data_IF_721977730757
#
_entry.id   IF_721977730757
#
_cell.length_a   1.000
_cell.length_b   1.000
_cell.length_c   1.000
_cell.angle_alpha   90.00
_cell.angle_beta   90.00
_cell.angle_gamma   90.00
#
_symmetry.space_group_name_H-M   'P 1'
#
loop_
_entity.id
_entity.type
_entity.pdbx_description
1 polymer ?
#
# COMPACT_ATOMS: atom_id res chain seq x y z
N UNK A 1 52.30 -46.58 -22.95
CA UNK A 1 51.88 -45.44 -22.48
C UNK A 1 51.54 -44.16 -23.09
N UNK A 2 51.48 -44.40 -24.57
CA UNK A 2 51.15 -43.11 -25.24
C UNK A 2 49.43 -42.62 -25.64
N UNK A 3 48.83 -43.70 -25.81
CA UNK A 3 47.76 -44.06 -25.90
C UNK A 3 46.67 -43.47 -24.59
N UNK A 4 47.36 -43.66 -23.46
CA UNK A 4 46.73 -43.56 -22.15
C UNK A 4 46.50 -41.22 -22.07
N UNK A 5 48.10 -41.25 -22.14
CA UNK A 5 48.41 -39.78 -22.39
C UNK A 5 47.08 -38.79 -23.27
N UNK A 6 46.51 -39.84 -24.54
CA UNK A 6 45.91 -38.97 -25.34
C UNK A 6 44.44 -38.38 -24.51
N UNK A 7 44.34 -40.14 -24.78
CA UNK A 7 43.12 -40.20 -23.42
C UNK A 7 42.63 -39.11 -22.23
N UNK A 8 43.66 -39.28 -21.80
CA UNK A 8 43.33 -38.01 -20.31
C UNK A 8 43.38 -36.65 -20.64
N UNK A 9 44.60 -36.35 -21.70
CA UNK A 9 43.73 -34.69 -22.56
C UNK A 9 42.44 -34.30 -22.98
N UNK A 10 42.04 -35.43 -23.88
CA UNK A 10 40.75 -35.37 -23.99
C UNK A 10 39.47 -35.26 -23.17
N UNK A 11 39.53 -35.57 -21.94
CA UNK A 11 38.83 -35.73 -21.04
C UNK A 11 39.29 -34.11 -20.14
N UNK A 12 40.28 -34.17 -19.80
CA UNK A 12 40.46 -32.94 -19.59
C UNK A 12 39.82 -31.55 -20.30
N UNK A 13 40.46 -31.69 -21.73
CA UNK A 13 39.82 -30.44 -22.48
C UNK A 13 38.04 -30.36 -22.65
N UNK A 14 37.51 -31.98 -22.38
CA UNK A 14 36.07 -31.71 -22.33
C UNK A 14 35.28 -31.08 -21.47
N UNK A 15 36.06 -31.56 -20.59
CA UNK A 15 35.82 -30.80 -18.56
C UNK A 15 36.11 -29.52 -18.68
N UNK A 16 36.71 -29.05 -19.30
CA UNK A 16 36.67 -27.38 -19.38
C UNK A 16 36.29 -26.79 -20.13
N UNK A 17 35.92 -27.38 -21.40
CA UNK A 17 34.73 -26.61 -22.10
C UNK A 17 32.99 -27.00 -21.42
N UNK A 18 33.14 -27.80 -20.64
CA UNK A 18 31.68 -28.19 -19.81
C UNK A 18 31.61 -26.89 -18.71
N UNK A 19 32.90 -26.55 -18.50
CA UNK A 19 32.78 -24.93 -17.61
C UNK A 19 32.81 -23.88 -18.16
N UNK A 20 32.90 -23.77 -19.24
CA UNK A 20 32.86 -22.37 -19.69
C UNK A 20 31.40 -22.32 -20.48
N UNK A 21 30.28 -23.40 -20.83
CA UNK A 21 29.12 -23.16 -21.03
C UNK A 21 28.21 -22.29 -20.43
N UNK A 22 28.30 -22.11 -18.69
CA UNK A 22 27.46 -22.26 -17.80
C UNK A 22 27.44 -20.20 -17.94
N UNK A 23 28.83 -19.91 -17.98
CA UNK A 23 29.20 -18.62 -18.24
C UNK A 23 28.65 -17.67 -19.37
N UNK A 24 28.16 -18.44 -20.82
CA UNK A 24 28.16 -18.04 -21.76
C UNK A 24 26.42 -17.72 -21.59
N UNK A 25 25.87 -18.55 -20.96
CA UNK A 25 24.24 -18.66 -21.11
C UNK A 25 23.86 -17.55 -19.72
N UNK A 26 24.69 -17.25 -18.54
CA UNK A 26 24.19 -16.03 -18.07
C UNK A 26 24.17 -15.00 -18.37
N UNK A 27 25.23 -14.32 -19.78
CA UNK A 27 25.72 -13.22 -20.02
C UNK A 27 24.42 -13.08 -21.14
N UNK A 28 24.20 -13.65 -21.39
CA UNK A 28 23.00 -13.94 -22.48
C UNK A 28 21.63 -14.02 -22.29
N UNK A 29 21.22 -14.14 -21.14
CA UNK A 29 19.72 -14.11 -20.10
C UNK A 29 19.65 -12.44 -19.69
N UNK A 30 20.82 -12.33 -19.08
CA UNK A 30 20.54 -10.49 -18.76
C UNK A 30 20.61 -9.79 -19.37
N UNK A 31 21.00 -10.25 -20.60
CA UNK A 31 21.34 -8.72 -21.54
C UNK A 31 19.63 -8.81 -22.52
N UNK A 32 18.89 -10.15 -22.27
CA UNK A 32 17.53 -10.47 -22.69
C UNK A 32 16.46 -9.44 -21.87
N UNK A 33 16.50 -9.87 -20.53
CA UNK A 33 15.66 -9.28 -19.33
C UNK A 33 15.94 -7.61 -19.84
N UNK A 34 17.14 -6.78 -20.05
CA UNK A 34 17.26 -5.86 -20.25
C UNK A 34 16.71 -5.18 -20.90
N UNK A 35 17.09 -5.85 -22.41
CA UNK A 35 16.35 -5.68 -23.58
C UNK A 35 14.66 -5.37 -23.31
N UNK A 36 13.71 -6.41 -22.69
CA UNK A 36 12.61 -6.61 -22.35
C UNK A 36 12.44 -4.96 -21.22
N UNK A 37 13.07 -5.18 -20.66
CA UNK A 37 12.46 -3.52 -19.39
C UNK A 37 12.82 -2.38 -20.30
N UNK A 38 13.87 -2.22 -21.01
CA UNK A 38 14.21 -1.06 -21.88
C UNK A 38 12.67 -0.99 -22.87
N UNK A 39 12.60 -1.97 -23.19
CA UNK A 39 11.00 -2.10 -24.14
C UNK A 39 9.72 -1.84 -23.57
N UNK A 40 9.80 -2.24 -22.91
CA UNK A 40 8.68 -1.99 -21.42
C UNK A 40 8.63 -1.00 -20.81
N UNK A 41 9.38 -0.13 -20.72
CA UNK A 41 9.65 1.52 -20.45
C UNK A 41 9.43 2.64 -21.46
N UNK A 42 9.72 2.06 -22.91
CA UNK A 42 9.22 2.86 -24.14
C UNK A 42 7.66 2.81 -24.02
N UNK A 43 7.01 1.56 -23.80
CA UNK A 43 5.77 1.23 -24.00
C UNK A 43 4.75 2.39 -22.96
N UNK A 44 5.52 2.12 -21.79
CA UNK A 44 4.95 2.64 -20.73
C UNK A 44 5.16 4.39 -20.88
N UNK A 45 6.71 4.63 -21.09
CA UNK A 45 6.58 6.00 -21.90
C UNK A 45 5.60 6.79 -22.59
N UNK A 46 4.83 5.74 -23.49
CA UNK A 46 3.62 6.51 -24.96
C UNK A 46 2.46 6.18 -24.10
N UNK A 47 2.53 5.38 -22.90
CA UNK A 47 1.21 5.72 -22.53
C UNK A 47 0.59 3.71 -22.65
N UNK A 48 1.28 3.18 -23.45
CA UNK A 48 1.27 1.41 -23.67
C UNK A 48 0.99 0.67 -22.45
N UNK A 49 0.36 1.09 -21.73
CA UNK A 49 0.37 0.19 -20.41
C UNK A 49 0.25 -1.41 -20.17
N UNK A 50 -0.78 -1.32 -21.27
CA UNK A 50 -1.20 -3.09 -21.57
C UNK A 50 -0.49 -3.85 -21.88
N UNK A 51 0.26 -3.61 -23.00
CA UNK A 51 1.22 -4.04 -23.49
C UNK A 51 2.54 -4.38 -22.64
N UNK A 52 2.83 -3.18 -22.47
CA UNK A 52 4.35 -3.20 -21.22
C UNK A 52 3.99 -4.18 -19.91
N UNK A 53 2.96 -4.08 -19.51
CA UNK A 53 2.52 -5.35 -18.43
C UNK A 53 2.20 -6.76 -18.51
N UNK A 54 1.75 -7.11 -19.81
CA UNK A 54 2.25 -8.70 -20.71
C UNK A 54 3.02 -8.74 -21.29
N UNK A 55 3.89 -7.75 -21.78
CA UNK A 55 4.99 -8.12 -21.95
C UNK A 55 6.21 -8.21 -20.81
N UNK A 56 6.11 -7.94 -19.70
CA UNK A 56 6.70 -7.82 -18.28
C UNK A 56 6.47 -9.01 -17.43
N UNK A 57 5.02 -9.51 -17.73
CA UNK A 57 4.62 -10.30 -16.65
C UNK A 57 4.98 -11.96 -17.37
N UNK A 58 4.79 -11.62 -18.72
CA UNK A 58 5.35 -12.74 -19.66
C UNK A 58 6.82 -13.24 -20.00
N UNK A 59 7.79 -12.15 -19.34
CA UNK A 59 9.15 -12.48 -19.07
C UNK A 59 9.44 -12.92 -17.18
N UNK A 60 8.43 -12.29 -16.75
CA UNK A 60 8.52 -12.82 -15.34
C UNK A 60 7.99 -14.81 -15.25
N UNK A 61 6.96 -15.25 -16.17
CA UNK A 61 6.46 -16.37 -16.03
C UNK A 61 7.73 -17.49 -17.01
N UNK A 62 8.60 -16.89 -17.55
CA UNK A 62 9.91 -17.63 -18.57
C UNK A 62 10.40 -18.00 -18.16
N UNK A 63 11.10 -19.50 -18.51
CA UNK A 63 12.00 -20.57 -17.68
C UNK A 63 13.74 -19.68 -17.42
N UNK A 64 13.45 -18.92 -18.40
CA UNK A 64 14.93 -17.40 -18.11
C UNK A 64 14.71 -16.80 -16.74
N UNK A 65 13.79 -16.86 -16.01
CA UNK A 65 13.47 -15.90 -14.93
C UNK A 65 14.13 -16.45 -13.57
N UNK A 66 15.24 -15.43 -13.17
CA UNK A 66 16.09 -16.10 -12.08
C UNK A 66 15.78 -14.70 -11.21
N UNK A 67 16.21 -14.86 -9.91
CA UNK A 67 16.03 -14.25 -8.38
C UNK A 67 17.21 -12.95 -9.18
N UNK A 68 18.07 -13.05 -9.35
CA UNK A 68 18.86 -11.98 -9.69
C UNK A 68 18.59 -11.08 -10.46
N UNK A 69 17.56 -10.78 -11.29
CA UNK A 69 17.12 -9.98 -12.28
C UNK A 69 15.26 -9.90 -11.64
N UNK A 70 14.86 -10.66 -10.66
CA UNK A 70 13.36 -10.48 -10.06
C UNK A 70 13.27 -9.11 -9.73
N UNK A 71 14.33 -8.17 -9.16
CA UNK A 71 14.38 -6.84 -8.55
C UNK A 71 13.59 -5.41 -9.87
N UNK A 72 14.57 -5.86 -10.67
CA UNK A 72 14.64 -4.83 -12.13
C UNK A 72 13.48 -5.32 -12.72
N UNK A 73 12.46 -6.26 -12.82
CA UNK A 73 11.85 -6.65 -13.76
C UNK A 73 10.13 -7.04 -12.52
N UNK A 74 10.40 -6.87 -11.33
CA UNK A 74 9.33 -5.98 -10.67
C UNK A 74 8.79 -4.52 -10.32
N UNK A 75 9.94 -3.96 -10.24
CA UNK A 75 10.33 -2.46 -10.10
C UNK A 75 9.42 -2.20 -11.51
N UNK A 76 9.91 -2.18 -12.58
CA UNK A 76 9.15 -1.99 -14.25
C UNK A 76 7.64 -2.24 -13.81
N UNK A 77 7.57 -3.85 -13.93
CA UNK A 77 6.18 -3.84 -14.04
C UNK A 77 5.26 -3.46 -12.82
N UNK A 78 5.79 -3.28 -11.72
CA UNK A 78 5.04 -2.63 -10.35
C UNK A 78 4.99 -0.70 -10.97
N UNK A 79 5.73 -0.28 -12.09
CA UNK A 79 5.20 1.44 -12.28
C UNK A 79 4.51 0.77 -13.48
N UNK A 80 4.35 -0.29 -14.53
CA UNK A 80 3.77 0.07 -15.65
C UNK A 80 2.18 -0.35 -15.10
N UNK A 81 1.87 -0.89 -13.30
CA UNK A 81 0.57 -1.02 -13.22
C UNK A 81 0.14 0.29 -12.65
N UNK A 82 1.61 0.71 -12.11
CA UNK A 82 0.91 1.89 -11.34
C UNK A 82 0.51 3.39 -12.05
N UNK A 83 1.30 3.19 -13.59
CA UNK A 83 1.04 4.19 -14.40
C UNK A 83 -0.48 3.72 -14.76
N UNK A 84 -0.87 2.91 -15.30
CA UNK A 84 -2.03 2.62 -14.99
C UNK A 84 -3.18 3.03 -14.50
N UNK A 85 -2.74 3.03 -13.56
CA UNK A 85 -3.87 3.05 -12.25
C UNK A 85 -3.75 4.82 -12.50
N UNK A 86 -3.12 5.65 -13.26
CA UNK A 86 -2.95 7.21 -13.36
C UNK A 86 -1.92 8.11 -12.21
N UNK A 87 -1.23 6.93 -11.81
CA UNK A 87 -0.06 7.79 -10.76
C UNK A 87 0.70 7.97 -11.62
N UNK A 88 1.15 9.19 -11.46
CA UNK A 88 3.02 9.50 -12.02
C UNK A 88 3.93 9.50 -10.86
N UNK A 89 5.27 8.95 -11.45
CA UNK A 89 6.22 9.52 -10.05
C UNK A 89 6.59 10.52 -9.97
N UNK A 90 6.17 11.77 -10.71
CA UNK A 90 6.65 13.13 -10.70
C UNK A 90 6.33 13.82 -9.19
N UNK A 91 4.85 13.16 -8.72
CA UNK A 91 4.56 13.74 -7.56
C UNK A 91 5.17 13.29 -6.59
N UNK A 92 6.53 12.47 -6.39
CA UNK A 92 7.12 11.91 -5.56
C UNK A 92 6.53 12.33 -3.92
N UNK A 93 7.29 13.55 -3.79
CA UNK A 93 7.23 13.92 -2.66
C UNK A 93 5.97 14.64 -1.74
N UNK A 94 5.11 14.22 -2.56
CA UNK A 94 3.74 14.62 -1.86
C UNK A 94 3.35 13.57 -1.41
N UNK A 95 3.36 12.18 -2.18
CA UNK A 95 3.34 10.85 -1.52
C UNK A 95 3.97 10.69 -0.50
N UNK A 96 5.22 11.30 0.03
CA UNK A 96 6.07 11.24 1.15
C UNK A 96 5.58 11.86 2.17
N UNK A 97 5.19 13.10 1.60
CA UNK A 97 4.70 14.44 3.19
C UNK A 97 3.24 13.31 3.90
N UNK A 98 2.50 13.32 2.29
CA UNK A 98 1.09 12.25 2.98
C UNK A 98 1.29 11.09 3.67
N UNK A 99 2.34 10.74 3.54
CA UNK A 99 2.44 9.14 4.08
C UNK A 99 2.58 9.36 5.73
N UNK A 100 3.73 10.49 5.90
CA UNK A 100 4.08 10.98 7.56
C UNK A 100 2.73 11.88 7.77
N UNK A 101 2.07 12.30 7.69
CA UNK A 101 0.76 12.68 7.54
C UNK A 101 -0.34 11.67 8.53
N UNK A 102 -0.63 10.04 7.64
CA UNK A 102 -1.62 9.33 8.27
C UNK A 102 -1.04 8.60 9.36
N UNK A 103 0.44 8.33 9.72
CA UNK A 103 1.08 8.46 10.61
C UNK A 103 1.34 9.35 12.13
N UNK A 104 1.49 10.53 11.63
CA UNK A 104 1.68 11.12 12.56
C UNK A 104 0.29 11.91 13.28
N UNK A 105 0.57 11.49 14.62
CA UNK A 105 -0.84 12.34 15.11
C UNK A 105 -1.21 13.46 15.33
N UNK A 106 -2.44 13.97 14.60
CA UNK A 106 -2.91 15.35 14.33
C UNK A 106 -3.25 15.95 15.61
N UNK A 107 -2.50 17.15 15.66
CA UNK A 107 -2.98 17.98 16.56
C UNK A 107 -4.24 18.75 16.01
N UNK A 108 -5.09 18.82 16.85
CA UNK A 108 -6.70 18.85 16.19
C UNK A 108 -6.84 20.01 15.01
N UNK A 109 -7.26 19.54 13.72
CA UNK A 109 -7.84 20.61 12.75
C UNK A 109 -8.51 20.81 13.19
N UNK A 110 -8.87 22.51 12.94
CA UNK A 110 -10.08 23.77 13.58
C UNK A 110 -10.65 23.02 12.61
N UNK A 111 -11.52 21.83 12.27
CA UNK A 111 -12.85 21.44 11.39
C UNK A 111 -13.79 21.71 12.60
N UNK A 112 -14.64 22.58 11.62
CA UNK A 112 -16.01 22.86 12.15
C UNK A 112 -17.14 21.81 11.83
N UNK A 113 -16.82 20.77 11.25
CA UNK A 113 -18.00 19.55 11.22
C UNK A 113 -17.71 18.76 12.33
N UNK A 114 -18.42 18.25 12.99
CA UNK A 114 -19.13 16.96 13.65
C UNK A 114 -20.29 16.23 12.92
N UNK A 115 -19.61 15.09 13.60
CA UNK A 115 -20.27 14.08 12.66
C UNK A 115 -21.99 13.93 13.55
N UNK A 116 -22.14 14.03 14.65
CA UNK A 116 -23.10 14.28 15.47
C UNK A 116 -23.09 15.60 16.19
N UNK A 117 -23.94 16.40 15.46
CA UNK A 117 -24.03 17.90 16.04
C UNK A 117 -24.33 18.04 17.92
N UNK A 118 -23.78 18.95 18.46
CA UNK A 118 -24.57 18.90 19.68
C UNK A 118 -25.77 19.17 20.35
N UNK A 119 -26.61 19.74 18.76
CA UNK A 119 -27.83 20.30 18.50
C UNK A 119 -28.91 18.62 18.95
N UNK A 120 -28.35 18.12 17.89
CA UNK A 120 -28.82 16.61 17.90
C UNK A 120 -28.66 15.34 19.40
N UNK A 121 -27.55 15.83 19.95
CA UNK A 121 -27.86 15.00 21.28
C UNK A 121 -28.75 15.10 22.28
N UNK A 122 -29.42 14.14 22.22
CA UNK A 122 -30.64 14.58 23.38
C UNK A 122 -30.01 15.20 25.38
N UNK A 123 -30.73 15.85 25.94
CA UNK A 123 -30.31 16.38 27.00
C UNK A 123 -30.51 15.77 28.16
N UNK A 124 -30.82 14.35 27.72
CA UNK A 124 -31.08 13.23 28.99
C UNK A 124 -30.23 12.19 28.58
N UNK A 125 -29.90 12.27 27.71
CA UNK A 125 -28.53 11.10 27.77
C UNK A 125 -27.33 11.41 29.24
N UNK A 126 -27.00 10.38 29.31
CA UNK A 126 -25.99 10.12 30.13
C UNK A 126 -24.13 10.77 30.14
N UNK A 127 -23.79 11.02 30.84
CA UNK A 127 -22.64 11.33 30.92
C UNK A 127 -21.47 10.10 30.18
N UNK A 128 -21.56 9.12 30.09
CA UNK A 128 -20.44 8.71 29.22
C UNK A 128 -20.89 8.53 27.89
N UNK A 129 -22.44 8.51 27.92
CA UNK A 129 -22.97 8.44 26.54
C UNK A 129 -22.26 9.51 25.81
N UNK A 130 -22.63 11.22 26.22
CA UNK A 130 -22.05 12.25 25.96
C UNK A 130 -20.47 12.23 25.53
N UNK A 131 -20.05 11.68 26.51
CA UNK A 131 -18.52 11.85 26.27
C UNK A 131 -17.87 10.73 24.76
N UNK A 132 -18.46 10.04 24.66
CA UNK A 132 -19.00 8.79 23.49
C UNK A 132 -18.81 9.84 22.14
N UNK A 133 -19.68 10.53 22.25
CA UNK A 133 -20.20 11.10 21.11
C UNK A 133 -19.20 12.01 20.81
N UNK A 134 -18.81 12.90 21.80
CA UNK A 134 -17.63 13.85 21.88
C UNK A 134 -16.40 13.34 20.94
N UNK A 135 -16.08 11.87 21.47
CA UNK A 135 -15.00 11.18 20.83
C UNK A 135 -14.96 10.70 19.29
N UNK A 136 -16.15 10.41 19.22
CA UNK A 136 -16.40 10.20 17.86
C UNK A 136 -16.15 11.67 16.79
N UNK A 137 -16.74 12.85 17.40
CA UNK A 137 -16.68 13.45 16.80
C UNK A 137 -14.75 14.32 16.12
N UNK A 138 -14.51 13.73 17.57
CA UNK A 138 -12.59 14.50 17.66
C UNK A 138 -12.40 13.29 16.76
N UNK A 139 -12.72 11.78 16.50
CA UNK A 139 -12.12 11.01 15.90
C UNK A 139 -12.28 11.75 14.24
N UNK A 140 -13.46 12.09 13.90
CA UNK A 140 -13.61 12.50 12.51
C UNK A 140 -13.26 13.70 12.03
N UNK A 141 -13.15 15.06 13.22
CA UNK A 141 -12.40 15.60 12.60
C UNK A 141 -10.88 15.17 12.48
N UNK A 142 -10.56 14.34 13.05
CA UNK A 142 -8.93 13.84 13.10
C UNK A 142 -9.24 13.22 11.54
N UNK A 143 -9.77 12.31 11.17
CA UNK A 143 -9.62 11.85 9.83
C UNK A 143 -10.06 12.77 8.93
N UNK A 144 -10.90 13.98 8.72
CA UNK A 144 -10.95 14.89 7.80
C UNK A 144 -9.55 15.53 7.79
N UNK A 145 -8.87 15.46 8.95
CA UNK A 145 -7.16 16.53 8.71
C UNK A 145 -6.51 15.78 8.09
N UNK A 146 -6.85 14.59 8.43
CA UNK A 146 -6.14 13.47 7.40
C UNK A 146 -6.21 13.68 6.00
N UNK A 147 -7.54 13.38 5.74
CA UNK A 147 -7.72 13.89 4.11
C UNK A 147 -7.43 15.10 3.31
N UNK A 148 -7.49 16.30 4.00
CA UNK A 148 -7.20 17.23 3.83
C UNK A 148 -5.21 17.85 3.40
N UNK A 149 -4.74 17.11 4.59
CA UNK A 149 -3.24 17.20 4.58
C UNK A 149 -2.71 15.98 3.37
N UNK A 150 -3.50 15.00 3.16
CA UNK A 150 -3.88 13.89 2.11
C UNK A 150 -4.13 14.02 0.86
N UNK A 151 -4.68 15.51 0.89
CA UNK A 151 -5.52 15.96 -0.51
C UNK A 151 -4.61 16.29 -1.86
N UNK A 152 -3.34 16.51 -1.55
CA UNK A 152 -2.12 16.26 -2.91
C UNK A 152 -1.70 14.65 -3.04
N UNK A 153 -2.13 13.79 -2.57
CA UNK A 153 -1.64 12.27 -3.01
C UNK A 153 -3.29 12.21 -4.16
N UNK A 154 -3.05 11.70 -5.51
CA UNK A 154 -4.19 11.29 -6.36
C UNK A 154 -5.41 10.58 -5.78
N UNK A 155 -6.34 10.99 -5.80
CA UNK A 155 -7.41 9.70 -5.97
C UNK A 155 -7.50 8.98 -7.08
N UNK A 156 -7.46 7.77 -6.98
CA UNK A 156 -7.75 6.55 -7.78
C UNK A 156 -8.72 6.01 -8.01
N UNK A 157 -9.35 5.52 -9.58
CA UNK A 157 -10.35 4.51 -9.85
C UNK A 157 -10.52 3.26 -9.12
N UNK A 158 -11.53 2.73 -8.47
CA UNK A 158 -11.74 1.45 -8.58
C UNK A 158 -10.95 0.25 -9.25
N UNK A 159 -10.81 0.25 -10.40
CA UNK A 159 -10.00 -0.02 -11.24
C UNK A 159 -8.44 0.40 -11.15
N UNK A 160 -7.67 1.71 -10.82
CA UNK A 160 -6.90 1.84 -10.36
C UNK A 160 -6.56 1.03 -8.92
N UNK A 161 -7.57 0.82 -8.11
CA UNK A 161 -6.89 0.29 -7.12
C UNK A 161 -6.13 -1.30 -7.35
N UNK A 162 -7.04 -1.60 -7.89
CA UNK A 162 -6.72 -3.66 -8.17
C UNK A 162 -5.24 -3.43 -8.58
N UNK A 163 -4.52 -2.18 -9.89
CA UNK A 163 -3.40 -2.15 -10.22
C UNK A 163 -2.83 -1.49 -9.04
N UNK A 164 -2.94 -0.58 -7.90
CA UNK A 164 -1.96 -0.57 -7.05
C UNK A 164 -1.84 -1.53 -6.25
N UNK A 165 -2.93 -2.05 -5.97
CA UNK A 165 -2.08 -3.89 -5.51
C UNK A 165 -1.29 -4.73 -5.55
N UNK A 166 -1.33 -4.32 -6.83
CA UNK A 166 -0.52 -5.70 -8.17
C UNK A 166 0.57 -5.15 -8.36
N UNK A 167 0.83 -3.50 -8.11
CA UNK A 167 1.96 -3.06 -7.91
C UNK A 167 2.96 -3.23 -6.62
N UNK A 168 2.29 -2.97 -5.49
CA UNK A 168 2.66 -3.25 -4.73
C UNK A 168 2.80 -4.46 -3.83
N UNK A 169 1.83 -5.54 -4.84
CA UNK A 169 2.59 -7.04 -4.67
C UNK A 169 3.79 -7.55 -5.06
N UNK A 170 4.23 -7.17 -6.46
CA UNK A 170 5.45 -7.15 -7.38
C UNK A 170 6.72 -6.66 -6.23
N UNK A 171 6.67 -5.52 -6.05
CA UNK A 171 7.64 -4.81 -4.87
C UNK A 171 7.67 -5.39 -3.47
N UNK A 172 6.60 -6.15 -2.71
CA UNK A 172 6.54 -6.61 -1.48
C UNK A 172 8.09 -7.46 -0.94
N UNK A 173 8.63 -8.46 -2.16
CA UNK A 173 9.91 -9.12 -2.06
C UNK A 173 11.00 -8.57 -2.28
N UNK A 174 11.07 -6.89 -2.54
CA UNK A 174 12.33 -6.42 -3.21
C UNK A 174 12.83 -5.92 -1.86
N UNK A 175 13.90 -5.69 -1.72
CA UNK A 175 15.35 -5.65 -0.32
C UNK A 175 15.54 -4.09 -1.16
N UNK A 176 15.74 -3.64 -2.25
CA UNK A 176 16.21 -2.54 -2.67
C UNK A 176 15.66 -1.16 -1.89
N UNK A 177 16.43 -0.61 -1.10
CA UNK A 177 15.49 0.81 -0.31
C UNK A 177 15.01 1.41 -1.37
N UNK A 178 14.95 1.72 -2.13
CA UNK A 178 14.53 2.74 -3.49
C UNK A 178 12.93 1.63 -3.63
N UNK A 179 12.97 0.00 -4.17
CA UNK A 179 11.56 -0.21 -4.48
C UNK A 179 10.82 -0.12 -2.63
N UNK A 180 11.23 -0.04 -1.73
CA UNK A 180 10.57 0.01 -0.59
C UNK A 180 9.77 1.02 -0.48
N UNK A 181 10.89 1.89 -0.77
CA UNK A 181 10.32 3.21 -0.92
C UNK A 181 8.91 3.62 -1.91
N UNK A 182 9.36 2.89 -3.09
CA UNK A 182 8.22 3.23 -3.77
C UNK A 182 6.89 2.36 -3.91
N UNK A 183 6.85 1.26 -3.20
CA UNK A 183 5.85 0.39 -2.00
C UNK A 183 4.92 1.31 -1.11
N UNK A 184 6.10 1.91 -0.77
CA UNK A 184 5.48 2.98 0.66
C UNK A 184 4.92 4.00 -0.27
N UNK A 185 4.59 4.55 -0.81
CA UNK A 185 4.39 5.46 -1.86
C UNK A 185 2.70 5.14 -2.27
N UNK A 186 2.84 3.64 -3.15
CA UNK A 186 1.98 2.83 -3.93
C UNK A 186 1.09 2.64 -2.31
N UNK A 187 1.41 2.21 -0.90
CA UNK A 187 0.44 1.98 -0.51
C UNK A 187 -0.35 3.22 0.70
N UNK A 188 0.45 4.35 0.20
CA UNK A 188 -0.13 5.63 0.48
C UNK A 188 -1.65 6.22 0.06
N UNK A 189 -0.99 5.74 -1.75
CA UNK A 189 -2.07 5.75 -2.61
C UNK A 189 -3.46 4.93 -1.82
N UNK A 190 -2.82 3.66 -2.03
CA UNK A 190 -4.37 2.84 -1.61
C UNK A 190 -4.53 3.13 -0.32
N UNK A 191 -4.06 3.56 0.69
CA UNK A 191 -4.79 4.35 1.75
C UNK A 191 -5.75 5.24 1.72
N UNK A 192 -5.52 6.40 0.65
CA UNK A 192 -6.18 7.43 0.46
C UNK A 192 -7.84 7.07 -0.01
N UNK A 193 -7.23 6.22 -1.43
CA UNK A 193 -8.70 5.45 -1.98
C UNK A 193 -9.52 4.68 -1.13
N UNK A 194 -8.87 3.96 0.25
CA UNK A 194 -9.67 3.36 1.07
C UNK A 194 -10.38 3.83 1.78
N UNK A 195 -9.45 5.11 2.57
CA UNK A 195 -10.28 6.37 3.39
C UNK A 195 -11.45 6.87 2.45
N UNK A 196 -11.35 7.29 1.53
CA UNK A 196 -12.36 8.30 0.50
C UNK A 196 -13.47 7.21 0.04
N UNK A 197 -13.08 6.03 -0.08
CA UNK A 197 -14.67 5.27 -0.28
C UNK A 197 -15.33 4.67 0.61
N UNK A 198 -14.85 4.81 1.82
CA UNK A 198 -15.22 4.37 3.30
C UNK A 198 -15.96 5.52 3.55
N UNK A 199 -15.32 7.16 4.04
CA UNK A 199 -15.90 8.52 4.06
C UNK A 199 -17.17 8.83 3.38
N UNK A 200 -17.24 8.82 1.88
CA UNK A 200 -18.13 8.52 1.35
C UNK A 200 -19.36 7.64 1.28
N UNK A 201 -19.20 6.14 1.57
CA UNK A 201 -20.27 5.74 2.29
C UNK A 201 -20.65 6.00 3.52
N UNK A 202 -20.02 6.16 4.52
CA UNK A 202 -20.17 6.70 6.39
C UNK A 202 -21.50 8.13 5.73
N UNK A 203 -21.13 9.07 5.15
CA UNK A 203 -21.67 10.29 4.32
C UNK A 203 -22.44 9.47 4.21
N UNK A 204 -23.12 8.78 2.82
CA UNK A 204 -23.97 8.75 2.25
C UNK A 204 -25.20 7.97 3.22
N UNK A 205 -24.63 7.02 4.31
CA UNK A 205 -25.44 6.42 5.43
C UNK A 205 -25.75 7.35 6.19
N UNK A 206 -25.57 8.48 6.84
CA UNK A 206 -25.65 9.57 7.08
C UNK A 206 -26.81 10.37 6.79
N UNK A 207 -26.48 10.53 5.48
CA UNK A 207 -27.72 11.63 5.04
C UNK A 207 -28.82 11.04 4.30
N UNK A 208 -28.99 9.82 4.86
CA UNK A 208 -29.92 9.04 4.96
C UNK A 208 -30.73 8.28 6.21
N UNK A 209 -31.25 9.14 6.94
CA UNK A 209 -31.80 9.59 8.15
C UNK A 209 -32.39 8.45 8.53
N UNK A 210 -33.27 7.10 7.31
CA UNK A 210 -33.74 6.51 7.61
C UNK A 210 -32.60 4.93 7.75
N UNK A 211 -31.29 4.76 7.61
CA UNK A 211 -30.89 4.01 7.46
C UNK A 211 -29.06 4.05 8.47
N UNK A 212 -29.59 4.84 9.61
CA UNK A 212 -28.46 5.36 11.11
C UNK A 212 -28.01 3.90 11.22
N UNK A 213 -29.30 2.67 11.29
CA UNK A 213 -29.02 1.85 12.11
C UNK A 213 -28.45 0.69 11.12
N UNK A 214 -28.38 0.32 10.16
CA UNK A 214 -27.73 0.03 9.44
C UNK A 214 -26.14 0.12 8.99
N UNK A 215 -25.74 0.75 9.81
CA UNK A 215 -24.19 0.81 9.82
C UNK A 215 -23.67 0.09 10.66
N UNK A 216 -23.37 -1.32 9.92
CA UNK A 216 -22.85 -2.77 10.54
C UNK A 216 -21.07 -2.26 11.11
N UNK A 217 -21.03 -2.06 12.70
CA UNK A 217 -20.03 -1.82 13.50
C UNK A 217 -18.75 -3.19 12.59
N UNK A 218 -19.02 -4.36 12.45
CA UNK A 218 -18.24 -5.05 11.63
C UNK A 218 -18.00 -4.47 10.48
N UNK A 219 -18.58 -3.82 9.61
CA UNK A 219 -17.85 -3.14 8.71
C UNK A 219 -17.06 -2.25 8.83
N UNK A 220 -17.19 -1.20 9.81
CA UNK A 220 -16.40 -0.37 10.24
C UNK A 220 -15.31 -0.80 10.93
N UNK A 221 -15.28 -1.64 11.68
CA UNK A 221 -13.91 -2.54 12.62
C UNK A 221 -12.99 -2.91 10.95
N UNK A 222 -13.58 -4.25 10.44
CA UNK A 222 -12.87 -4.19 9.19
C UNK A 222 -11.95 -3.24 8.41
N UNK A 223 -12.73 -2.19 8.09
CA UNK A 223 -11.88 -1.07 7.61
C UNK A 223 -11.52 -0.05 8.34
N UNK A 224 -11.13 -0.24 9.53
CA UNK A 224 -10.38 0.42 10.39
C UNK A 224 -8.98 -0.49 10.37
N UNK A 225 -9.54 -1.89 10.44
CA UNK A 225 -8.26 -2.74 10.52
C UNK A 225 -7.69 -3.00 9.37
N UNK A 226 -8.04 -2.68 8.00
CA UNK A 226 -7.70 -2.46 6.75
C UNK A 226 -6.65 -1.63 6.66
N UNK A 227 -7.15 -0.30 7.10
CA UNK A 227 -6.58 0.99 7.12
C UNK A 227 -5.24 0.70 8.10
N UNK A 228 -5.41 0.24 9.15
CA UNK A 228 -4.48 0.29 10.20
C UNK A 228 -3.03 -0.81 9.35
N UNK A 229 -3.49 -1.73 8.85
CA UNK A 229 -2.61 -2.75 7.91
C UNK A 229 -2.08 -2.24 6.77
N UNK A 230 -2.36 -1.12 6.11
CA UNK A 230 -1.71 -0.38 5.12
C UNK A 230 -0.82 0.42 5.59
N UNK A 231 -1.18 0.97 6.62
CA UNK A 231 -0.11 1.93 7.77
C UNK A 231 0.94 1.29 7.80
N UNK A 232 0.92 -0.14 8.96
CA UNK A 232 2.01 -0.81 9.36
C UNK A 232 3.30 -1.44 7.97
N UNK A 233 2.55 -1.57 7.16
CA UNK A 233 3.00 -2.38 5.72
C UNK A 233 3.99 -1.28 5.21
N UNK A 234 3.08 -0.19 5.06
CA UNK A 234 4.04 0.96 4.74
C UNK A 234 5.52 1.87 5.53
N UNK A 235 4.83 2.29 7.36
CA UNK A 235 5.80 2.00 7.65
C UNK A 235 7.48 0.70 7.72
N UNK A 236 6.80 -0.33 7.71
CA UNK A 236 8.18 -1.66 7.78
C UNK A 236 8.75 -1.31 6.56
N UNK A 237 8.10 -0.82 5.01
CA UNK A 237 9.09 -0.03 3.88
C UNK A 237 9.40 1.17 4.00
N UNK A 238 9.12 2.05 4.89
CA UNK A 238 9.97 2.95 5.56
C UNK A 238 10.75 2.74 6.31
N UNK A 239 10.84 1.83 6.90
CA UNK A 239 12.16 1.51 7.83
C UNK A 239 13.44 0.72 7.24
N UNK A 240 12.86 0.18 6.12
CA UNK A 240 13.81 -0.25 5.01
C UNK A 240 14.80 0.55 4.22
N UNK A 241 13.47 1.87 3.67
CA UNK A 241 14.02 2.82 2.75
C UNK A 241 14.75 3.69 3.28
N UNK A 242 14.39 3.98 4.65
CA UNK A 242 15.15 5.37 5.39
C UNK A 242 15.56 5.10 6.64
N UNK A 243 17.16 4.09 7.00
CA UNK A 243 17.29 3.27 7.73
C UNK A 243 17.53 4.18 9.00
N UNK A 244 17.84 5.92 9.06
CA UNK A 244 17.92 6.86 9.68
C UNK A 244 16.65 6.97 10.49
N UNK A 245 15.64 7.03 10.18
CA UNK A 245 14.20 6.78 10.71
C UNK A 245 13.68 5.08 11.67
N UNK A 246 14.70 4.58 10.75
CA UNK A 246 13.86 3.16 11.22
C UNK A 246 13.60 2.72 12.67
N UNK A 247 14.00 3.19 13.70
CA UNK A 247 13.45 3.38 15.55
C UNK A 247 12.54 4.49 15.77
N UNK A 248 12.04 5.48 14.48
CA UNK A 248 11.15 6.05 14.61
C UNK A 248 9.71 5.24 13.91
N UNK A 249 9.75 5.11 13.19
CA UNK A 249 9.21 4.04 12.45
C UNK A 249 8.76 2.93 13.35
N UNK A 250 9.19 1.97 13.90
CA UNK A 250 9.05 0.88 14.65
C UNK A 250 8.28 1.36 16.02
N UNK A 251 8.68 2.45 16.49
CA UNK A 251 7.36 3.20 17.70
C UNK A 251 6.22 3.47 17.22
N UNK A 252 6.22 4.20 16.22
CA UNK A 252 4.57 4.04 14.98
C UNK A 252 4.01 2.59 15.21
N UNK A 253 4.89 1.69 14.59
CA UNK A 253 3.80 0.49 14.33
C UNK A 253 3.73 0.20 15.90
N UNK A 254 4.69 0.60 16.70
CA UNK A 254 3.97 0.11 18.34
C UNK A 254 2.87 0.43 18.64
N UNK A 255 2.33 2.07 18.37
CA UNK A 255 1.85 2.78 18.92
C UNK A 255 0.36 1.98 17.95
N UNK A 256 0.23 2.04 16.44
CA UNK A 256 -0.76 1.30 15.79
C UNK A 256 -1.02 -0.05 16.56
N UNK A 257 -0.25 -0.71 16.98
CA UNK A 257 -0.72 -2.28 17.30
C UNK A 257 -1.78 -1.89 18.41
N UNK A 258 -0.84 -1.24 19.18
CA UNK A 258 -1.91 -0.37 20.21
C UNK A 258 -3.18 -0.11 20.57
N UNK A 259 -3.33 1.03 19.20
CA UNK A 259 -4.63 1.03 18.53
C UNK A 259 -5.57 0.04 18.17
N UNK A 260 -4.61 -1.05 17.60
CA UNK A 260 -5.78 -2.00 17.08
C UNK A 260 -5.99 -3.01 18.02
N UNK A 261 -5.21 -2.79 19.43
CA UNK A 261 -5.53 -4.12 20.22
C UNK A 261 -6.99 -3.00 20.83
N UNK A 262 -7.03 -1.88 21.77
CA UNK A 262 -7.48 -1.09 21.87
C UNK A 262 -9.17 -0.87 21.04
N UNK A 263 -9.47 -0.65 20.00
CA UNK A 263 -10.47 -1.34 18.84
C UNK A 263 -11.20 -2.61 18.78
N UNK A 264 -10.21 -3.50 19.59
CA UNK A 264 -10.60 -4.82 19.56
C UNK A 264 -11.07 -5.24 20.87
N UNK A 265 -10.31 -5.01 22.09
CA UNK A 265 -10.85 -4.69 23.25
C UNK A 265 -12.09 -4.48 24.11
N UNK A 266 -12.31 -2.90 23.11
CA UNK A 266 -13.42 -1.81 23.48
C UNK A 266 -14.73 -2.19 23.19
N UNK A 267 -15.62 -2.30 23.54
CA UNK A 267 -17.03 -2.38 23.37
C UNK A 267 -17.50 -1.14 22.80
N UNK A 268 -16.31 -0.27 22.36
CA UNK A 268 -17.19 1.08 21.79
C UNK A 268 -17.22 1.26 20.81
N UNK A 269 -17.51 -0.05 19.19
CA UNK A 269 -17.94 0.27 18.05
C UNK A 269 -19.19 -0.24 18.41
N UNK A 270 -19.64 -1.48 19.53
CA UNK A 270 -21.29 -1.75 19.75
C UNK A 270 -21.73 -0.71 20.29
N UNK A 271 -21.13 0.15 20.94
CA UNK A 271 -21.55 1.38 21.48
C UNK A 271 -22.39 2.54 20.42
N UNK A 272 -21.20 2.64 19.67
CA UNK A 272 -21.80 3.66 18.53
C UNK A 272 -23.03 3.30 17.66
N UNK A 273 -23.19 2.11 17.27
CA UNK A 273 -24.45 1.96 16.80
C UNK A 273 -25.33 2.06 17.55
N UNK A 274 -25.46 1.61 18.95
CA UNK A 274 -26.67 2.13 19.74
C UNK A 274 -26.67 3.39 20.09
N UNK A 275 -26.13 4.21 20.14
CA UNK A 275 -26.37 5.58 20.43
C UNK A 275 -26.92 5.81 19.09
N UNK A 276 -26.10 5.51 18.10
CA UNK A 276 -26.92 6.20 16.43
C UNK A 276 -28.59 5.76 16.54
N UNK A 277 -28.66 4.66 16.89
CA UNK A 277 -30.05 3.54 17.07
C UNK A 277 -31.05 4.70 18.10
N UNK A 278 -30.32 4.75 19.11
CA UNK A 278 -31.04 5.51 20.08
C UNK A 278 -31.43 7.43 19.30
N UNK A 279 -30.25 8.01 19.19
CA UNK A 279 -31.10 9.25 18.09
C UNK A 279 -32.08 9.00 17.31
N UNK A 280 -32.29 7.51 16.83
CA UNK A 280 -33.57 7.58 15.59
C UNK A 280 -35.10 7.63 16.25
N UNK A 281 -35.00 7.62 17.84
CA UNK A 281 -36.12 7.18 18.58
C UNK A 281 -36.71 9.21 19.22
#
# INVERSE_FOLDING_TARGET
MRRYLISKIFIMSFFIFLFFLPACQKKQKTQSIRNTTEKATVLIDKGDYSSAIELLESEMNSPAFTSDNREELSLVLASAYAARAGIKIENYWDYLIGFDTFVKTIESANSNFDMIPESMVPENLDLETKEKIKQINANIKNIKAIEQKAAKIPLISESGSSDILRARYFLKSTVKPSSKLYRSMLTAVQLKHHLSQKTQFLIKTLNNESDWCAIHISELSSWIDEALSLIDDGLEDLAVAIPSEKENYKRMQTDIYKQQQDLTTSNEVSDISKVLCYLKK
#
